data_IF_570850376389
#
_entry.id   IF_570850376389
#
_cell.length_a   1.000
_cell.length_b   1.000
_cell.length_c   1.000
_cell.angle_alpha   90.00
_cell.angle_beta   90.00
_cell.angle_gamma   90.00
#
_symmetry.space_group_name_H-M   'P 1'
#
loop_
_entity.id
_entity.type
_entity.pdbx_description
1 polymer ?
#
# COMPACT_ATOMS: atom_id res chain seq x y z
N UNK A 1 12.81 -6.43 -6.83
CA UNK A 1 11.62 -5.56 -7.94
C UNK A 1 10.64 -4.80 -7.51
N UNK A 2 10.84 -3.75 -8.02
CA UNK A 2 10.23 -2.39 -7.71
C UNK A 2 8.85 -3.05 -8.09
N UNK A 3 7.91 -2.66 -6.91
CA UNK A 3 6.44 -3.33 -6.49
C UNK A 3 5.78 -2.38 -7.94
N UNK A 4 5.75 -1.42 -8.64
CA UNK A 4 4.93 -0.48 -9.51
C UNK A 4 5.49 -0.97 -10.68
N UNK A 5 6.19 -2.25 -11.13
CA UNK A 5 6.06 -3.00 -12.27
C UNK A 5 5.83 -3.62 -12.42
N UNK A 6 4.85 -4.02 -13.71
CA UNK A 6 4.46 -5.41 -13.51
C UNK A 6 5.33 -6.80 -14.48
N UNK A 7 6.95 -5.77 -15.06
CA UNK A 7 7.80 -6.56 -15.26
C UNK A 7 8.68 -6.09 -14.88
N UNK A 8 9.64 -6.97 -14.40
CA UNK A 8 11.20 -7.01 -13.55
C UNK A 8 12.28 -7.48 -14.78
N UNK A 9 13.16 -6.54 -15.59
CA UNK A 9 14.48 -6.95 -15.90
C UNK A 9 15.14 -7.16 -14.84
N UNK A 10 16.21 -7.88 -14.80
CA UNK A 10 17.09 -8.45 -14.28
C UNK A 10 18.61 -8.59 -14.97
N UNK A 11 19.64 -7.59 -14.65
CA UNK A 11 20.68 -7.63 -15.44
C UNK A 11 21.61 -8.07 -14.68
N UNK A 12 22.45 -8.63 -14.63
CA UNK A 12 23.52 -9.01 -13.78
C UNK A 12 24.94 -8.54 -14.61
N UNK A 13 25.68 -7.38 -13.61
CA UNK A 13 26.31 -6.65 -13.66
C UNK A 13 28.18 -6.99 -12.96
N UNK A 14 29.04 -7.68 -14.17
CA UNK A 14 30.30 -8.40 -13.71
C UNK A 14 31.59 -7.32 -13.78
N UNK A 15 32.10 -6.46 -12.98
CA UNK A 15 33.32 -5.80 -13.30
C UNK A 15 34.06 -6.19 -12.51
N UNK A 16 35.33 -5.98 -13.59
CA UNK A 16 36.48 -6.63 -12.93
C UNK A 16 37.13 -5.55 -12.38
N UNK A 17 37.75 -6.31 -11.03
CA UNK A 17 38.42 -5.27 -10.17
C UNK A 17 40.11 -4.69 -10.77
N UNK A 18 40.25 -6.25 -11.79
CA UNK A 18 41.83 -5.87 -12.00
C UNK A 18 41.91 -4.89 -13.63
N UNK A 19 40.59 -5.37 -14.34
CA UNK A 19 40.96 -4.39 -15.66
C UNK A 19 39.69 -3.24 -15.99
N UNK A 20 39.08 -3.10 -14.99
CA UNK A 20 37.61 -2.08 -15.11
C UNK A 20 36.71 -2.90 -15.93
N UNK A 21 37.00 -3.81 -16.87
CA UNK A 21 36.11 -4.33 -17.80
C UNK A 21 34.98 -4.84 -17.29
N UNK A 22 33.35 -4.43 -17.87
CA UNK A 22 32.37 -4.44 -17.42
C UNK A 22 31.61 -5.38 -18.32
N UNK A 23 30.88 -6.56 -17.68
CA UNK A 23 30.50 -7.49 -18.67
C UNK A 23 29.10 -7.28 -18.32
N UNK A 24 28.04 -7.41 -19.01
CA UNK A 24 26.39 -7.85 -18.98
C UNK A 24 25.92 -8.96 -19.13
N UNK A 25 25.07 -9.12 -17.89
CA UNK A 25 24.48 -10.56 -18.80
C UNK A 25 22.74 -10.00 -19.19
N UNK A 26 21.83 -10.59 -20.08
CA UNK A 26 20.55 -9.84 -19.91
C UNK A 26 19.54 -10.90 -19.78
N UNK A 27 18.66 -10.88 -18.40
CA UNK A 27 17.70 -11.83 -18.23
C UNK A 27 16.58 -11.31 -19.27
N UNK A 28 16.25 -12.81 -19.13
CA UNK A 28 14.87 -11.95 -19.93
C UNK A 28 13.64 -11.37 -18.79
N UNK A 29 12.76 -10.92 -19.30
CA UNK A 29 11.60 -10.15 -18.65
C UNK A 29 10.84 -11.25 -18.12
N UNK A 30 10.57 -10.88 -16.67
CA UNK A 30 9.58 -12.31 -16.32
C UNK A 30 8.51 -11.16 -15.89
N UNK A 31 7.41 -11.64 -15.40
CA UNK A 31 6.17 -11.17 -15.41
C UNK A 31 6.49 -10.92 -13.72
N UNK A 32 6.22 -10.59 -12.82
CA UNK A 32 6.13 -10.45 -11.25
C UNK A 32 4.42 -10.35 -11.03
N UNK A 33 4.16 -11.63 -11.04
CA UNK A 33 2.91 -11.50 -10.94
C UNK A 33 2.66 -11.56 -8.93
N UNK A 34 2.01 -10.49 -8.14
CA UNK A 34 2.40 -10.52 -6.73
C UNK A 34 0.89 -10.74 -6.38
N UNK A 35 0.80 -11.75 -5.66
CA UNK A 35 -0.39 -12.83 -4.91
C UNK A 35 -0.56 -12.23 -4.02
N UNK A 36 0.30 -10.91 -3.15
CA UNK A 36 -0.07 -9.90 -1.93
C UNK A 36 -0.22 -9.07 -2.33
N UNK A 37 -0.91 -7.93 -1.24
CA UNK A 37 -1.03 -6.44 -1.40
C UNK A 37 0.23 -5.98 -0.80
N UNK A 38 1.31 -5.04 -1.62
CA UNK A 38 2.16 -4.14 -1.32
C UNK A 38 2.00 -2.97 -0.87
N UNK A 39 2.40 -2.24 -0.13
CA UNK A 39 2.20 -1.11 0.23
C UNK A 39 3.83 -0.44 0.85
N UNK A 40 4.38 0.88 -0.12
CA UNK A 40 5.13 1.25 0.40
C UNK A 40 5.22 2.59 0.68
N UNK A 41 6.33 2.65 1.20
CA UNK A 41 6.28 4.47 1.08
C UNK A 41 7.77 4.94 2.29
N UNK A 42 7.75 6.49 1.92
CA UNK A 42 9.11 6.84 1.98
C UNK A 42 9.26 7.11 3.44
N UNK A 43 9.71 6.36 4.33
CA UNK A 43 10.33 6.95 5.60
C UNK A 43 11.47 6.83 5.99
N UNK A 44 12.10 7.51 6.40
CA UNK A 44 13.40 7.53 6.83
C UNK A 44 13.75 7.21 8.45
N UNK A 45 13.89 5.87 8.81
CA UNK A 45 14.14 4.96 10.01
C UNK A 45 14.26 5.86 11.19
N UNK A 46 15.49 7.00 10.77
CA UNK A 46 16.03 7.95 11.86
C UNK A 46 14.95 8.65 12.60
N UNK A 47 14.13 9.01 11.72
CA UNK A 47 13.02 10.06 12.47
C UNK A 47 12.33 9.17 13.47
N UNK A 48 11.93 8.43 13.80
CA UNK A 48 11.06 7.26 14.95
C UNK A 48 11.60 6.97 15.82
N UNK A 49 11.55 7.91 16.92
CA UNK A 49 12.00 7.76 17.98
C UNK A 49 10.44 6.76 18.73
N UNK A 50 10.53 5.48 18.73
CA UNK A 50 9.67 4.32 18.94
C UNK A 50 10.27 4.57 20.84
N UNK A 51 9.91 4.61 21.54
CA UNK A 51 10.06 4.47 23.03
C UNK A 51 9.64 3.62 23.65
N UNK A 52 8.31 2.45 22.97
CA UNK A 52 8.25 1.24 23.13
C UNK A 52 9.20 0.68 22.12
N UNK A 53 10.21 0.30 22.05
CA UNK A 53 10.66 -0.71 20.75
C UNK A 53 10.27 -2.34 21.61
N UNK A 54 10.08 -3.33 20.93
CA UNK A 54 9.97 -4.35 20.91
C UNK A 54 11.40 -4.91 21.20
N UNK A 55 12.01 -5.74 22.52
CA UNK A 55 13.28 -6.01 22.40
C UNK A 55 13.63 -6.74 21.16
N UNK A 56 12.60 -7.27 20.63
CA UNK A 56 12.88 -8.59 19.48
C UNK A 56 12.16 -7.70 17.94
N UNK A 57 13.77 -6.95 17.75
CA UNK A 57 12.96 -5.77 16.46
C UNK A 57 13.26 -7.18 15.17
N UNK A 58 11.87 -7.27 14.50
CA UNK A 58 11.64 -7.60 13.77
C UNK A 58 13.25 -7.18 12.29
N UNK A 59 13.42 -8.29 12.11
CA UNK A 59 14.70 -7.92 10.23
C UNK A 59 13.61 -7.20 9.31
N UNK A 60 12.74 -6.64 9.67
CA UNK A 60 12.23 -5.52 8.70
C UNK A 60 12.69 -4.39 8.87
N UNK A 61 13.23 -3.57 7.29
CA UNK A 61 13.59 -2.71 7.28
C UNK A 61 12.74 -2.00 6.35
N UNK A 62 12.06 -0.68 6.77
CA UNK A 62 11.56 0.20 6.95
C UNK A 62 10.58 0.33 5.60
N UNK A 63 10.89 0.34 4.73
CA UNK A 63 9.22 1.02 3.71
C UNK A 63 8.54 0.29 2.77
N UNK A 64 8.87 -0.70 2.91
CA UNK A 64 7.60 -1.68 2.13
C UNK A 64 6.93 -2.85 3.27
N UNK A 65 5.52 -2.63 2.74
CA UNK A 65 4.89 -3.95 3.69
C UNK A 65 4.01 -4.97 2.86
N UNK A 66 4.48 -5.83 2.88
CA UNK A 66 3.80 -7.13 2.20
C UNK A 66 2.75 -7.90 2.90
N UNK A 67 1.67 -7.60 2.19
CA UNK A 67 0.08 -8.63 3.18
C UNK A 67 -0.04 -9.37 2.28
N UNK A 68 0.56 -10.93 2.71
CA UNK A 68 0.08 -12.24 1.81
C UNK A 68 -1.03 -12.43 2.20
N UNK A 69 -2.17 -12.52 2.92
CA UNK A 69 -3.52 -12.84 3.64
C UNK A 69 -4.39 -12.37 2.63
N UNK A 70 -5.61 -12.87 2.79
CA UNK A 70 -6.92 -12.77 2.03
C UNK A 70 -7.43 -11.81 2.48
N UNK A 71 -7.56 -10.78 1.70
CA UNK A 71 -8.31 -9.19 2.16
C UNK A 71 -9.20 -9.12 1.30
N UNK A 72 -10.05 -8.79 1.84
CA UNK A 72 -11.33 -8.48 1.24
C UNK A 72 -11.43 -6.79 1.50
N UNK A 73 -11.35 -6.44 -0.38
CA UNK A 73 -11.27 -5.40 -0.79
C UNK A 73 -12.87 -5.15 -1.12
N UNK A 74 -13.20 -3.87 -0.65
CA UNK A 74 -14.17 -3.17 -0.86
C UNK A 74 -14.32 -1.38 -1.29
N UNK A 75 -14.63 -1.37 -3.21
CA UNK A 75 -14.14 -0.41 -3.77
C UNK A 75 -15.62 0.50 -3.88
N UNK A 76 -15.46 1.95 -3.99
CA UNK A 76 -16.40 2.61 -3.86
C UNK A 76 -15.85 3.78 -4.79
N UNK A 77 -16.66 4.58 -5.98
CA UNK A 77 -16.57 5.37 -6.84
C UNK A 77 -17.17 6.68 -6.24
N UNK A 78 -16.78 7.24 -5.95
CA UNK A 78 -17.57 8.77 -5.42
C UNK A 78 -16.85 9.68 -6.70
N UNK A 79 -18.12 9.73 -7.43
CA UNK A 79 -18.60 10.82 -8.29
C UNK A 79 -18.37 11.91 -7.36
N UNK A 80 -18.05 13.28 -7.82
CA UNK A 80 -18.34 14.52 -7.32
C UNK A 80 -19.64 15.46 -8.34
N UNK A 81 -20.35 14.65 -7.77
CA UNK A 81 -21.91 15.41 -8.14
C UNK A 81 -22.36 16.00 -6.99
N UNK A 82 -23.11 17.34 -7.50
CA UNK A 82 -23.69 18.68 -6.73
C UNK A 82 -25.35 18.34 -7.39
N UNK A 83 -26.34 17.89 -6.79
CA UNK A 83 -27.53 17.65 -7.13
C UNK A 83 -28.43 19.08 -6.23
N UNK A 84 -28.51 20.05 -7.39
CA UNK A 84 -29.74 21.02 -7.39
C UNK A 84 -31.03 20.86 -7.49
N UNK A 85 -31.83 21.24 -6.48
CA UNK A 85 -33.29 20.95 -6.58
C UNK A 85 -34.09 22.46 -7.19
N UNK A 86 -34.80 22.20 -8.27
CA UNK A 86 -35.74 23.75 -8.94
C UNK A 86 -36.64 24.06 -8.66
N UNK A 87 -37.53 25.11 -8.07
CA UNK A 87 -38.55 24.68 -7.98
C UNK A 87 -39.35 24.77 -9.45
N UNK A 88 -40.67 23.63 -9.67
CA UNK A 88 -40.90 23.65 -10.67
C UNK A 88 -40.60 22.39 -11.47
N UNK A 89 -39.57 21.43 -10.96
CA UNK A 89 -38.95 20.33 -11.48
C UNK A 89 -39.47 19.37 -10.80
N UNK A 90 -39.55 18.07 -11.68
CA UNK A 90 -39.90 17.27 -10.61
C UNK A 90 -39.12 16.49 -10.29
N UNK A 91 -37.49 16.24 -11.00
CA UNK A 91 -36.30 16.10 -10.33
C UNK A 91 -35.22 16.54 -10.36
N UNK A 92 -34.30 16.53 -9.25
CA UNK A 92 -33.17 17.83 -9.15
C UNK A 92 -32.12 17.49 -10.54
N UNK A 93 -31.52 18.33 -10.93
CA UNK A 93 -30.81 18.39 -11.55
C UNK A 93 -29.26 18.12 -11.00
N UNK A 94 -28.21 17.23 -11.93
CA UNK A 94 -27.19 16.88 -11.30
C UNK A 94 -26.22 17.25 -12.38
N UNK A 95 -25.06 18.00 -11.54
CA UNK A 95 -23.92 18.73 -11.64
C UNK A 95 -22.67 17.68 -11.75
N UNK A 96 -21.63 17.62 -12.42
CA UNK A 96 -20.73 16.44 -12.12
C UNK A 96 -19.55 17.45 -12.35
N UNK A 97 -18.90 17.43 -11.28
CA UNK A 97 -17.65 17.75 -11.04
C UNK A 97 -16.34 16.81 -11.94
N UNK A 98 -15.16 17.93 -11.67
CA UNK A 98 -13.78 16.89 -12.73
C UNK A 98 -13.22 16.19 -11.62
N UNK A 99 -13.79 15.91 -10.68
CA UNK A 99 -12.75 15.11 -9.95
C UNK A 99 -13.42 13.41 -9.57
N UNK A 100 -13.00 12.56 -10.13
CA UNK A 100 -13.31 11.15 -9.61
C UNK A 100 -12.71 10.83 -8.05
N UNK A 101 -13.51 10.93 -7.01
CA UNK A 101 -12.57 10.16 -5.98
C UNK A 101 -12.95 8.71 -6.28
N UNK A 102 -11.74 7.89 -5.62
CA UNK A 102 -11.69 6.45 -5.33
C UNK A 102 -11.61 6.05 -3.88
N UNK A 103 -12.58 5.36 -2.97
CA UNK A 103 -12.04 5.12 -1.63
C UNK A 103 -12.46 3.68 -1.80
N UNK A 104 -11.57 2.85 -1.02
CA UNK A 104 -11.42 1.72 -0.83
C UNK A 104 -11.49 1.33 0.85
N UNK A 105 -12.20 0.34 1.45
CA UNK A 105 -12.26 -0.23 2.83
C UNK A 105 -11.64 -1.53 2.76
N UNK A 106 -11.03 -2.32 3.05
CA UNK A 106 -10.29 -2.91 3.21
C UNK A 106 -10.11 -3.93 4.43
N UNK A 107 -10.51 -5.05 4.75
CA UNK A 107 -10.61 -5.70 6.07
C UNK A 107 -9.34 -7.12 5.63
N UNK A 108 -9.27 -7.17 6.46
CA UNK A 108 -8.40 -8.49 6.75
C UNK A 108 -7.84 -9.19 8.24
N UNK A 109 -7.87 -10.61 8.62
CA UNK A 109 -7.49 -10.98 9.44
C UNK A 109 -5.81 -11.34 9.90
N UNK A 110 -5.16 -10.76 10.56
CA UNK A 110 -4.00 -10.83 11.09
C UNK A 110 -3.57 -11.81 12.06
N UNK A 111 -3.07 -13.17 12.00
CA UNK A 111 -2.56 -13.70 13.00
C UNK A 111 -1.07 -13.10 14.18
N UNK A 112 -1.74 -13.23 15.06
CA UNK A 112 -0.85 -12.22 16.41
C UNK A 112 0.20 -13.16 16.27
N UNK A 113 0.56 -13.97 15.85
CA UNK A 113 2.10 -14.05 16.04
C UNK A 113 2.74 -13.95 14.75
N UNK A 114 2.39 -13.20 13.85
CA UNK A 114 2.67 -12.62 12.60
C UNK A 114 3.45 -10.90 13.18
N UNK A 115 4.35 -11.01 14.39
CA UNK A 115 4.73 -9.84 14.51
C UNK A 115 5.54 -8.49 13.92
N UNK A 116 5.83 -9.39 12.68
CA UNK A 116 6.54 -8.53 11.39
C UNK A 116 5.53 -7.52 11.18
N UNK A 117 4.61 -8.37 10.41
CA UNK A 117 3.00 -7.53 9.82
C UNK A 117 2.64 -6.50 10.10
N UNK A 118 2.56 -6.85 11.87
CA UNK A 118 1.77 -6.30 12.90
C UNK A 118 2.61 -4.87 13.25
N UNK A 119 4.06 -5.08 13.07
CA UNK A 119 4.73 -4.02 13.46
C UNK A 119 5.15 -2.75 12.57
N UNK A 120 5.07 -3.25 10.95
CA UNK A 120 4.88 -3.18 9.73
C UNK A 120 3.62 -1.75 9.68
N UNK A 121 2.75 -2.35 9.96
CA UNK A 121 1.20 -2.02 9.94
C UNK A 121 1.00 -0.82 11.16
N UNK A 122 1.68 -1.23 12.47
CA UNK A 122 1.59 0.12 13.37
C UNK A 122 2.40 1.16 12.77
N UNK A 123 3.42 1.12 12.12
CA UNK A 123 4.15 2.65 11.57
C UNK A 123 3.42 2.66 10.78
N UNK A 124 2.51 1.93 9.79
CA UNK A 124 2.05 2.65 8.94
C UNK A 124 0.84 3.55 9.60
N UNK A 125 0.06 2.67 10.38
CA UNK A 125 -0.54 3.68 11.07
C UNK A 125 -0.56 5.33 12.00
N UNK A 126 0.78 5.69 11.87
CA UNK A 126 1.13 6.96 12.09
C UNK A 126 1.89 7.45 11.74
N UNK A 127 2.39 7.14 10.07
CA UNK A 127 2.75 7.74 8.96
C UNK A 127 1.84 8.27 8.34
N UNK A 128 2.32 10.04 8.58
CA UNK A 128 1.71 11.12 8.08
C UNK A 128 2.33 11.38 6.36
N UNK A 129 1.63 10.92 5.52
CA UNK A 129 2.20 11.07 3.71
C UNK A 129 1.45 9.89 2.87
N UNK A 130 1.56 10.06 1.57
CA UNK A 130 1.05 9.03 0.55
C UNK A 130 2.29 8.15 0.22
N UNK A 131 1.11 6.81 0.28
CA UNK A 131 1.57 5.54 -0.03
C UNK A 131 1.64 5.14 -1.24
N UNK A 132 2.50 4.57 -1.76
CA UNK A 132 2.14 3.26 -2.56
C UNK A 132 1.59 2.39 -2.79
N UNK A 133 0.63 1.88 -2.99
CA UNK A 133 -0.04 0.56 -3.01
C UNK A 133 -0.14 -0.31 -4.44
N UNK A 134 0.21 -1.18 -4.25
CA UNK A 134 0.22 -2.44 -5.40
C UNK A 134 -0.77 -3.25 -4.63
N UNK A 135 -1.67 -3.64 -5.67
CA UNK A 135 -2.88 -4.47 -5.40
C UNK A 135 -2.33 -5.91 -5.97
N UNK A 136 -2.47 -6.84 -5.61
CA UNK A 136 -2.44 -8.60 -6.31
C UNK A 136 -3.11 -8.74 -8.04
N UNK A 137 -4.01 -7.81 -8.27
CA UNK A 137 -4.63 -7.61 -9.86
C UNK A 137 -3.56 -6.86 -10.24
N UNK A 138 -2.48 -6.34 -10.16
CA UNK A 138 -1.37 -5.90 -10.91
C UNK A 138 -1.70 -4.44 -10.75
N UNK A 139 -2.77 -3.80 -10.61
CA UNK A 139 -3.05 -2.27 -10.24
C UNK A 139 -2.44 -1.86 -9.27
N UNK A 140 -1.60 -0.99 -9.35
CA UNK A 140 -0.52 0.26 -8.77
C UNK A 140 -1.35 1.96 -8.61
N UNK A 141 -1.56 2.50 -7.32
CA UNK A 141 -1.83 3.75 -7.22
C UNK A 141 -0.97 4.53 -5.67
N UNK A 142 -1.38 5.85 -6.05
CA UNK A 142 -0.27 6.20 -4.93
C UNK A 142 -2.19 6.49 -4.01
N UNK A 143 -1.63 6.20 -2.50
CA UNK A 143 -3.32 6.52 -1.68
C UNK A 143 -2.57 7.24 -0.10
N UNK A 144 -3.89 7.84 0.36
CA UNK A 144 -3.90 7.94 2.00
C UNK A 144 -4.34 6.75 2.65
N UNK A 145 -3.48 6.24 3.36
CA UNK A 145 -4.45 5.13 4.21
C UNK A 145 -4.19 5.40 5.37
N UNK A 146 -5.16 5.02 6.28
CA UNK A 146 -5.83 4.78 7.74
C UNK A 146 -5.93 3.20 7.96
N UNK A 147 -5.36 3.23 9.21
CA UNK A 147 -5.16 1.57 9.44
C UNK A 147 -6.16 1.75 11.39
N UNK A 148 -6.65 0.92 11.13
CA UNK A 148 -7.42 0.59 12.21
C UNK A 148 -7.67 -0.44 12.74
N UNK A 149 -7.39 -0.89 14.27
CA UNK A 149 -6.95 -2.95 14.96
C UNK A 149 -7.95 -2.71 15.64
N UNK A 150 -8.84 -3.63 15.10
CA UNK A 150 -9.64 -4.67 16.63
C UNK A 150 -9.34 -5.38 17.03
N UNK A 151 -8.63 -5.36 18.27
CA UNK A 151 -7.74 -6.34 18.37
C UNK A 151 -9.05 -6.88 20.09
N UNK A 152 -8.96 -8.27 19.81
CA UNK A 152 -9.91 -8.81 21.38
C UNK A 152 -8.90 -9.60 22.07
N UNK A 153 -8.54 -9.81 23.41
CA UNK A 153 -7.87 -10.63 24.62
C UNK A 153 -7.52 -12.13 24.20
N UNK A 154 -8.59 -12.80 24.00
CA UNK A 154 -8.24 -14.41 23.60
C UNK A 154 -8.41 -14.63 22.07
N UNK A 155 -8.86 -13.93 20.86
CA UNK A 155 -8.56 -14.59 19.63
C UNK A 155 -7.70 -14.44 19.27
N UNK A 156 -6.95 -15.23 18.11
CA UNK A 156 -5.88 -16.01 18.06
C UNK A 156 -5.32 -14.47 16.31
N UNK A 157 -6.41 -13.53 15.79
CA UNK A 157 -6.08 -12.89 14.91
C UNK A 157 -6.50 -11.71 15.42
N UNK A 158 -5.92 -10.49 14.69
CA UNK A 158 -6.33 -9.21 14.87
C UNK A 158 -7.15 -8.98 13.70
N UNK A 159 -8.52 -8.12 13.90
CA UNK A 159 -8.92 -7.85 12.50
C UNK A 159 -8.34 -5.84 12.42
N UNK A 160 -7.87 -6.15 10.91
CA UNK A 160 -7.32 -4.90 10.44
C UNK A 160 -8.26 -4.62 9.67
N UNK A 161 -8.93 -3.43 9.79
CA UNK A 161 -9.15 -2.28 8.83
C UNK A 161 -8.33 -1.34 7.97
N UNK A 162 -8.38 -0.99 6.86
CA UNK A 162 -7.86 -0.09 6.02
C UNK A 162 -8.76 0.86 5.25
N UNK A 163 -8.89 2.12 5.68
CA UNK A 163 -9.42 3.02 4.96
C UNK A 163 -8.29 3.98 3.74
N UNK A 164 -8.64 3.72 2.40
CA UNK A 164 -7.86 3.89 1.63
C UNK A 164 -8.45 4.96 0.67
N UNK A 165 -7.59 6.17 0.21
CA UNK A 165 -8.27 7.10 -0.69
C UNK A 165 -7.19 7.36 -1.67
N UNK A 166 -7.57 7.24 -2.97
CA UNK A 166 -6.43 7.70 -3.73
C UNK A 166 -6.53 8.66 -4.09
N UNK A 167 -4.96 9.18 -4.43
CA UNK A 167 -4.55 10.23 -4.48
C UNK A 167 -3.25 10.97 -6.13
N UNK A 168 -3.54 11.58 -6.23
CA UNK A 168 -2.99 11.89 -7.72
C UNK A 168 -1.02 12.05 -7.17
N UNK A 169 -0.22 11.10 -6.95
CA UNK A 169 0.82 10.67 -6.16
C UNK A 169 1.52 11.44 -6.02
N UNK A 170 2.52 11.61 -5.14
CA UNK A 170 4.03 11.66 -4.79
C UNK A 170 4.41 12.90 -5.05
N UNK A 171 4.13 13.70 -4.59
CA UNK A 171 4.87 15.23 -4.17
C UNK A 171 6.25 15.09 -3.36
#
# INVERSE_FOLDING_TARGET
PHPSLDYARYRIVVKSNVTGAISYSDIPSYYVGVKSVIIQWNEEWDSFEATDEPTDKPAWSGSMLKLPYNIDISDTNDADVSRIEYIGRMHPVSYYGTQLGVSSTWNVDIPKDDKNTLYGLRRLAVYMGDVYVREPSGSGYWANISVSFNQKHNDPVIPVTFDIRRVEGGI
#
